data_IF_794861367332
#
_entry.id   IF_794861367332
#
_cell.length_a   1.000
_cell.length_b   1.000
_cell.length_c   1.000
_cell.angle_alpha   90.00
_cell.angle_beta   90.00
_cell.angle_gamma   90.00
#
_symmetry.space_group_name_H-M   'P 1'
#
loop_
_entity.id
_entity.type
_entity.pdbx_description
1 polymer ?
#
# COMPACT_ATOMS: atom_id res chain seq x y z
N UNK A 1 14.33 -18.12 0.83
CA UNK A 1 15.58 -16.96 0.49
C UNK A 1 14.23 -15.26 0.14
N UNK A 2 14.24 -14.87 1.11
CA UNK A 2 13.58 -13.60 1.40
C UNK A 2 13.75 -12.47 -0.12
N UNK A 3 13.47 -12.37 -1.14
CA UNK A 3 13.60 -11.83 -2.19
C UNK A 3 13.75 -9.98 -1.34
N UNK A 4 14.97 -9.81 -1.81
CA UNK A 4 15.66 -8.30 -0.62
C UNK A 4 15.24 -7.49 -1.83
N UNK A 5 14.75 -7.49 -2.77
CA UNK A 5 14.47 -5.83 -3.80
C UNK A 5 12.73 -5.86 -3.89
N UNK A 6 11.75 -7.04 -3.80
CA UNK A 6 10.76 -6.10 -3.77
C UNK A 6 9.74 -5.83 -2.33
N UNK A 7 9.74 -4.38 -2.50
CA UNK A 7 9.18 -3.69 -1.20
C UNK A 7 7.65 -4.65 -1.59
N UNK A 8 7.21 -5.30 0.17
CA UNK A 8 6.30 -5.45 0.04
C UNK A 8 4.93 -4.80 -0.31
N UNK A 9 4.06 -4.63 -1.09
CA UNK A 9 3.46 -3.32 -1.00
C UNK A 9 2.61 -2.76 -0.05
N UNK A 10 2.21 -3.62 1.35
CA UNK A 10 2.03 -3.17 2.31
C UNK A 10 2.35 -2.13 3.20
N UNK A 11 4.47 -2.44 3.01
CA UNK A 11 5.46 -1.79 3.73
C UNK A 11 5.40 -0.30 3.10
N UNK A 12 5.13 -0.42 2.12
CA UNK A 12 5.41 0.80 0.89
C UNK A 12 3.95 1.46 1.13
N UNK A 13 2.91 0.98 1.55
CA UNK A 13 1.72 1.49 2.11
C UNK A 13 1.89 2.44 3.43
N UNK A 14 2.62 1.74 4.20
CA UNK A 14 2.48 2.25 5.64
C UNK A 14 3.78 3.12 5.53
N UNK A 15 4.83 3.03 4.82
CA UNK A 15 5.61 4.01 4.39
C UNK A 15 5.22 5.46 4.20
N UNK A 16 4.76 5.52 3.07
CA UNK A 16 3.22 6.34 2.83
C UNK A 16 2.63 7.12 3.26
N UNK A 17 1.86 5.86 4.16
CA UNK A 17 1.12 6.69 4.93
C UNK A 17 1.44 7.63 6.34
N UNK A 18 2.67 7.17 6.92
CA UNK A 18 3.31 7.91 8.03
C UNK A 18 4.09 8.71 7.28
N UNK A 19 4.58 8.47 6.20
CA UNK A 19 5.37 9.88 5.79
C UNK A 19 3.95 11.46 5.43
N UNK A 20 3.04 11.14 5.18
CA UNK A 20 1.74 11.94 5.22
C UNK A 20 1.09 12.40 6.54
N UNK A 21 1.46 11.69 7.48
CA UNK A 21 1.22 12.22 8.78
C UNK A 21 -0.49 11.16 9.43
N UNK A 22 -1.09 10.35 8.66
CA UNK A 22 -2.25 9.81 8.30
C UNK A 22 -2.15 8.60 9.19
N UNK A 23 -3.30 8.41 10.18
CA UNK A 23 -3.26 7.57 11.09
C UNK A 23 -3.85 6.31 10.70
N UNK A 24 -3.72 5.05 11.03
CA UNK A 24 -4.47 3.98 10.38
C UNK A 24 -6.20 3.82 10.31
N UNK A 25 -6.29 4.99 11.43
CA UNK A 25 -8.23 4.96 11.72
C UNK A 25 -8.65 5.87 10.90
N UNK A 26 -7.83 7.39 9.82
CA UNK A 26 -7.99 8.25 8.97
C UNK A 26 -8.53 7.20 7.74
N UNK A 27 -7.48 6.40 7.46
CA UNK A 27 -7.24 5.65 6.61
C UNK A 27 -8.32 4.66 6.09
N UNK A 28 -8.83 3.78 7.38
CA UNK A 28 -9.82 3.37 7.65
C UNK A 28 -11.41 3.36 7.26
N UNK A 29 -11.55 5.05 7.63
CA UNK A 29 -12.38 5.87 7.66
C UNK A 29 -12.75 6.44 6.15
N UNK A 30 -11.74 6.23 4.94
CA UNK A 30 -11.93 6.95 4.03
C UNK A 30 -11.58 5.70 2.85
N UNK A 31 -11.13 4.34 3.44
CA UNK A 31 -11.22 3.11 2.24
C UNK A 31 -12.64 2.33 3.13
N UNK A 32 -13.27 2.44 4.02
CA UNK A 32 -13.64 1.25 4.68
C UNK A 32 -13.19 -0.10 5.02
N UNK A 33 -11.91 0.19 4.87
CA UNK A 33 -11.13 -1.46 5.32
C UNK A 33 -10.94 -1.03 6.66
N UNK A 34 -10.94 -1.99 7.45
CA UNK A 34 -10.73 -2.08 8.80
C UNK A 34 -9.55 -1.50 9.51
N UNK A 35 -9.36 -1.01 10.92
CA UNK A 35 -8.06 -0.69 11.19
C UNK A 35 -7.08 -1.95 11.45
N UNK A 36 -7.77 -3.05 12.04
CA UNK A 36 -6.92 -4.21 12.17
C UNK A 36 -6.25 -5.05 10.59
N UNK A 37 -7.32 -5.02 9.67
CA UNK A 37 -6.78 -4.99 8.57
C UNK A 37 -6.20 -4.04 7.61
N UNK A 38 -5.59 -3.13 7.42
CA UNK A 38 -4.40 -2.26 7.51
C UNK A 38 -3.46 -2.68 8.60
N UNK A 39 -3.44 -2.88 9.58
CA UNK A 39 -2.34 -3.10 10.30
C UNK A 39 -1.70 -4.59 9.90
N UNK A 40 -2.36 -5.93 9.43
CA UNK A 40 -1.84 -6.87 8.82
C UNK A 40 -1.38 -6.21 7.79
N UNK A 41 -2.01 -5.82 6.52
CA UNK A 41 -1.70 -5.59 5.29
C UNK A 41 0.08 -4.46 5.25
N UNK A 42 -0.17 -3.74 6.55
CA UNK A 42 0.84 -2.89 6.77
C UNK A 42 2.39 -4.00 7.19
N UNK A 43 2.18 -5.15 7.56
CA UNK A 43 2.97 -5.93 8.36
C UNK A 43 3.35 -7.25 7.24
N UNK A 44 2.89 -6.96 6.10
CA UNK A 44 3.34 -8.07 4.84
C UNK A 44 2.08 -9.08 4.75
N UNK A 45 1.03 -8.98 5.34
CA UNK A 45 -0.02 -10.53 5.25
C UNK A 45 -0.67 -9.64 3.62
N UNK A 46 -0.80 -10.68 3.07
CA UNK A 46 -1.46 -10.15 1.50
C UNK A 46 -2.81 -9.72 1.49
N UNK A 47 -3.02 -8.63 0.79
CA UNK A 47 -4.18 -8.05 0.16
C UNK A 47 -4.42 -8.50 -0.92
N UNK A 48 -5.81 -8.39 -1.19
CA UNK A 48 -6.92 -8.18 -2.42
C UNK A 48 -6.10 -7.25 -3.31
N UNK A 49 -5.83 -7.27 -4.59
CA UNK A 49 -5.39 -6.42 -5.88
C UNK A 49 -6.06 -5.10 -5.32
N UNK A 50 -7.49 -5.16 -5.13
CA UNK A 50 -8.41 -4.37 -5.27
C UNK A 50 -8.46 -3.15 -4.09
N UNK A 51 -8.05 -3.62 -2.83
CA UNK A 51 -7.65 -3.17 -1.54
C UNK A 51 -6.31 -2.82 -1.51
N UNK A 52 -5.57 -3.19 -2.44
CA UNK A 52 -4.24 -2.33 -2.43
C UNK A 52 -3.96 -1.14 -3.08
N UNK A 53 -5.15 -1.39 -4.41
CA UNK A 53 -5.22 0.19 -5.35
C UNK A 53 -6.09 1.14 -4.50
N UNK A 54 -6.94 0.50 -3.68
CA UNK A 54 -8.13 1.67 -3.10
C UNK A 54 -7.26 2.38 -2.05
N UNK A 55 -6.26 1.69 -1.43
CA UNK A 55 -5.31 1.80 -0.20
C UNK A 55 -4.19 3.38 -0.82
N UNK A 56 -3.60 2.90 -2.32
CA UNK A 56 -3.02 3.80 -2.71
C UNK A 56 -3.45 5.29 -3.56
N UNK A 57 -4.86 5.01 -4.40
CA UNK A 57 -5.32 6.09 -4.16
C UNK A 57 -5.87 6.89 -3.12
N UNK A 58 -6.21 6.42 -1.96
CA UNK A 58 -6.31 7.06 -0.44
C UNK A 58 -5.62 8.00 -0.14
N UNK A 59 -4.19 7.58 -0.44
CA UNK A 59 -3.30 8.05 -0.30
C UNK A 59 -2.62 8.62 -1.21
N UNK A 60 -3.21 9.11 -2.27
CA UNK A 60 -3.29 10.26 -2.97
C UNK A 60 -2.29 9.75 -4.38
N UNK A 61 -1.85 8.63 -4.45
CA UNK A 61 -1.46 7.90 -5.78
C UNK A 61 -2.23 8.04 -7.19
N UNK A 62 -2.02 8.99 -8.38
CA UNK A 62 -3.19 8.49 -9.49
C UNK A 62 -2.69 6.85 -10.11
N UNK A 63 -3.37 6.55 -11.75
CA UNK A 63 -3.28 5.35 -12.18
C UNK A 63 -2.00 5.13 -12.69
N UNK A 64 -1.13 6.30 -13.31
CA UNK A 64 0.13 6.36 -14.35
C UNK A 64 0.94 6.21 -13.01
N UNK A 65 1.05 7.00 -11.95
CA UNK A 65 2.18 6.65 -10.84
C UNK A 65 1.85 5.22 -10.39
N UNK A 66 0.92 4.07 -10.01
CA UNK A 66 0.57 3.13 -9.62
C UNK A 66 1.28 2.14 -10.65
N UNK A 67 0.60 2.57 -11.76
CA UNK A 67 1.84 1.58 -12.99
C UNK A 67 2.93 1.84 -12.94
N UNK A 68 3.53 3.12 -13.09
CA UNK A 68 4.78 3.31 -13.28
C UNK A 68 5.62 2.50 -12.51
N UNK A 69 5.34 2.58 -10.62
CA UNK A 69 6.01 1.52 -9.70
C UNK A 69 5.64 0.23 -9.59
N UNK A 70 4.75 -0.50 -10.78
CA UNK A 70 4.51 -2.04 -10.93
C UNK A 70 5.76 -2.13 -12.00
N UNK A 71 5.61 -1.41 -13.05
CA UNK A 71 6.52 -1.44 -14.37
C UNK A 71 7.94 -1.12 -14.06
N UNK A 72 8.31 -0.41 -13.03
CA UNK A 72 9.93 -0.37 -12.84
C UNK A 72 10.78 -1.61 -11.76
N UNK A 73 9.91 -2.31 -11.82
CA UNK A 73 10.09 -4.27 -10.96
C UNK A 73 10.39 -4.75 -11.89
N UNK A 74 10.20 -4.66 -13.22
CA UNK A 74 10.56 -5.68 -14.07
C UNK A 74 11.68 -5.46 -14.59
N UNK A 75 12.70 -6.62 -13.96
CA UNK A 75 13.63 -6.48 -15.22
C UNK A 75 13.51 -6.84 -16.71
N UNK A 76 14.75 -5.84 -17.35
CA UNK A 76 14.48 -5.85 -18.78
C UNK A 76 15.08 -6.92 -18.92
#
# INVERSE_FOLDING_TARGET
MVNKGMLNVGSFIRQVRTKKNMSLERLSAVTEISVNQLAAIEQGQDCLVSDCFILLTALGFDWNQIVDALQQNQPQ
#
